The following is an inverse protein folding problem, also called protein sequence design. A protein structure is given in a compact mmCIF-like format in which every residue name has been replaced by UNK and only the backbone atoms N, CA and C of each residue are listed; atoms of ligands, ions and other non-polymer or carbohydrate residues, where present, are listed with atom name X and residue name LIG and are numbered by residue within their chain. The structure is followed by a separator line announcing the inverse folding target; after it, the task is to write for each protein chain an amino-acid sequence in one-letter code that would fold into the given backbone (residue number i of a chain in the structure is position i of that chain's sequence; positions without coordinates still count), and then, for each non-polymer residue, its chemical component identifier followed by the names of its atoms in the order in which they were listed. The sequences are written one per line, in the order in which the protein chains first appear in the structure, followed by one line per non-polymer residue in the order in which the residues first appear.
data_IF_692403101423
#
_entry.id   IF_692403101423
#
_cell.length_a   1.000
_cell.length_b   1.000
_cell.length_c   1.000
_cell.angle_alpha   90.00
_cell.angle_beta   90.00
_cell.angle_gamma   90.00
#
_symmetry.space_group_name_H-M   'P 1'
#
loop_
_entity.id
_entity.type
_entity.pdbx_description
1 polymer ?
#
# COMPACT_ATOMS: atom_id res chain seq x y z
N UNK A 1 -22.19 1.84 -7.46
CA UNK A 1 -21.18 2.16 -7.93
C UNK A 1 -19.88 2.38 -7.31
N UNK A 2 -19.98 3.79 -6.52
CA UNK A 2 -18.88 4.08 -5.79
C UNK A 2 -18.95 3.50 -4.23
N UNK A 3 -19.89 2.99 -3.50
CA UNK A 3 -20.54 2.78 -2.15
C UNK A 3 -19.32 0.91 -2.79
N UNK A 4 -19.18 0.74 -4.09
CA UNK A 4 -19.11 -0.94 -4.25
C UNK A 4 -17.27 -0.77 -3.99
N UNK A 5 -17.00 0.44 -4.89
CA UNK A 5 -15.44 1.22 -4.65
C UNK A 5 -14.85 1.17 -3.48
N UNK A 6 -15.93 1.40 -2.32
CA UNK A 6 -15.57 2.14 -1.27
C UNK A 6 -15.33 0.52 -0.63
N UNK A 7 -15.85 -0.50 -0.63
CA UNK A 7 -15.85 -1.83 -0.16
C UNK A 7 -14.51 -2.81 -0.29
N UNK A 8 -14.16 -2.79 -1.82
CA UNK A 8 -13.39 -3.34 -2.42
C UNK A 8 -12.24 -3.05 -1.83
N UNK A 9 -11.93 -1.15 -1.80
CA UNK A 9 -11.13 -0.41 -0.83
C UNK A 9 -10.51 -1.37 0.55
N UNK A 10 -11.86 -1.49 1.17
CA UNK A 10 -11.40 -1.99 2.56
C UNK A 10 -11.30 -3.63 2.36
N UNK A 11 -11.71 -4.51 1.48
CA UNK A 11 -11.08 -5.92 1.28
C UNK A 11 -9.42 -5.86 0.77
N UNK A 12 -9.31 -4.99 -0.04
CA UNK A 12 -7.68 -4.90 -0.70
C UNK A 12 -6.92 -4.60 0.87
N UNK A 13 -7.41 -3.57 1.82
CA UNK A 13 -6.98 -2.97 2.63
C UNK A 13 -6.65 -4.31 3.89
N UNK A 14 -7.57 -5.37 3.94
CA UNK A 14 -7.60 -6.35 4.61
C UNK A 14 -6.63 -7.70 3.65
N UNK A 15 -6.13 -7.82 2.49
CA UNK A 15 -5.43 -8.61 1.74
C UNK A 15 -4.12 -8.02 1.74
N UNK A 16 -3.76 -6.85 2.22
CA UNK A 16 -2.44 -6.19 2.24
C UNK A 16 -1.85 -6.21 3.70
N UNK A 17 -3.04 -6.38 4.68
CA UNK A 17 -2.57 -6.22 6.10
C UNK A 17 -1.73 -8.64 5.99
N UNK A 18 -2.95 -9.12 5.51
CA UNK A 18 -2.62 -10.45 5.67
C UNK A 18 -1.53 -10.56 4.39
N UNK A 19 -1.02 -10.36 3.51
CA UNK A 19 0.37 -10.46 3.22
C UNK A 19 1.40 -10.02 3.55
N UNK A 20 0.72 -9.16 4.06
CA UNK A 20 2.31 -8.19 5.34
C UNK A 20 2.43 -8.97 6.46
N UNK A 21 1.46 -9.71 7.02
CA UNK A 21 2.00 -10.83 8.02
C UNK A 21 2.86 -11.92 7.69
N UNK A 22 2.51 -12.73 6.18
CA UNK A 22 2.36 -13.75 5.98
C UNK A 22 4.01 -13.82 5.64
N UNK A 23 4.77 -12.64 4.80
CA UNK A 23 5.92 -11.87 4.73
C UNK A 23 6.83 -11.93 5.87
N UNK A 24 6.34 -11.24 7.28
CA UNK A 24 7.00 -11.37 8.40
C UNK A 24 6.72 -12.94 8.57
N UNK A 25 5.80 -13.97 8.87
CA UNK A 25 6.24 -14.83 8.83
C UNK A 25 7.25 -15.57 8.53
N UNK A 26 7.15 -15.61 6.92
CA UNK A 26 8.27 -16.24 6.45
C UNK A 26 9.91 -15.51 6.57
N UNK A 27 9.86 -14.05 6.71
CA UNK A 27 11.06 -13.39 7.24
C UNK A 27 11.57 -14.30 8.27
N UNK A 28 10.55 -14.18 9.42
CA UNK A 28 11.37 -15.01 10.65
C UNK A 28 11.96 -16.46 10.71
N UNK A 29 11.36 -17.33 9.73
CA UNK A 29 11.83 -18.27 9.53
C UNK A 29 13.05 -18.79 8.57
N UNK A 30 13.18 -17.49 7.92
CA UNK A 30 14.45 -17.28 7.03
C UNK A 30 15.45 -16.67 8.26
N UNK A 31 15.04 -15.87 9.18
CA UNK A 31 16.13 -15.57 9.87
C UNK A 31 16.30 -16.92 10.49
N UNK A 32 15.91 -17.53 11.52
CA UNK A 32 16.09 -18.61 12.33
C UNK A 32 16.97 -19.82 11.12
N UNK A 33 16.78 -19.65 9.84
CA UNK A 33 17.18 -20.93 9.15
C UNK A 33 18.83 -20.39 8.77
N UNK A 34 18.79 -19.14 8.54
CA UNK A 34 20.61 -18.29 8.57
C UNK A 34 21.25 -18.65 9.74
N UNK A 35 20.48 -18.12 11.17
CA UNK A 35 21.30 -18.50 12.48
C UNK A 35 21.61 -20.20 12.57
N UNK A 36 20.58 -20.96 12.41
CA UNK A 36 20.93 -22.22 12.35
C UNK A 36 22.44 -22.99 11.13
N UNK A 37 22.37 -22.15 10.12
CA UNK A 37 23.19 -22.79 8.95
C UNK A 37 24.69 -21.76 9.51
N UNK A 38 24.24 -20.69 9.93
CA UNK A 38 25.93 -20.19 10.90
C UNK A 38 26.46 -21.28 11.82
N UNK A 39 25.43 -21.18 13.14
CA UNK A 39 25.51 -22.70 13.73
C UNK A 39 26.44 -23.52 12.94
N UNK A 40 25.61 -24.52 12.10
CA UNK A 40 26.43 -25.78 11.67
C UNK A 40 27.74 -25.22 11.24
N UNK A 41 27.74 -24.21 10.71
CA UNK A 41 29.26 -24.01 9.75
C UNK A 41 30.37 -23.99 10.87
N UNK A 42 29.58 -23.41 12.15
CA UNK A 42 31.04 -23.13 13.07
C UNK A 42 31.01 -24.31 13.59
N UNK A 43 30.46 -25.23 13.76
CA UNK A 43 29.97 -26.97 14.31
C UNK A 43 30.85 -27.90 13.54
N UNK A 44 31.03 -27.42 12.28
CA UNK A 44 31.71 -28.14 11.36
C UNK A 44 33.25 -27.73 11.52
N UNK A 45 33.56 -26.34 11.97
CA UNK A 45 35.08 -26.29 11.66
C UNK A 45 35.53 -26.25 13.37
N UNK A 46 34.87 -26.33 14.28
CA UNK A 46 35.31 -26.80 15.55
C UNK A 46 35.25 -28.94 15.78
N UNK A 47 34.82 -29.33 14.72
CA UNK A 47 34.73 -30.90 14.60
C UNK A 47 36.03 -31.07 13.52
N UNK A 48 36.68 -30.02 13.33
CA UNK A 48 37.52 -29.78 12.30
C UNK A 48 37.35 -30.96 10.57
N UNK A 49 36.04 -30.71 10.68
CA UNK A 49 35.60 -31.29 9.55
C UNK A 49 35.79 -30.49 7.89
N UNK A 50 36.20 -29.01 7.81
CA UNK A 50 36.41 -27.75 7.32
C UNK A 50 37.43 -27.04 7.91
N UNK A 51 38.40 -27.14 6.46
CA UNK A 51 39.30 -25.93 6.69
C UNK A 51 38.98 -24.46 7.47
N UNK A 52 39.80 -23.57 7.68
CA UNK A 52 39.40 -22.59 8.37
C UNK A 52 39.19 -21.42 7.16
N UNK A 53 39.72 -22.02 6.00
CA UNK A 53 39.38 -21.08 5.03
C UNK A 53 38.22 -21.31 4.29
N UNK A 54 37.71 -22.10 4.68
CA UNK A 54 36.42 -23.02 3.58
C UNK A 54 35.50 -22.45 4.79
N UNK A 55 35.77 -22.70 6.21
CA UNK A 55 34.61 -21.72 7.13
C UNK A 55 34.57 -20.44 6.58
N UNK A 56 35.94 -19.29 6.30
CA UNK A 56 35.68 -18.10 6.27
C UNK A 56 34.89 -18.13 4.56
N UNK A 57 35.02 -18.72 3.86
CA UNK A 57 34.14 -18.50 2.35
C UNK A 57 32.86 -19.02 2.59
N UNK A 58 32.31 -19.86 3.45
CA UNK A 58 31.03 -20.18 3.65
C UNK A 58 30.41 -18.89 4.58
N UNK A 59 30.41 -18.71 5.24
CA UNK A 59 30.18 -17.65 6.27
C UNK A 59 30.01 -16.37 5.57
N UNK A 60 31.01 -15.88 4.40
CA UNK A 60 30.76 -14.94 3.71
C UNK A 60 29.88 -15.15 2.31
N UNK A 61 29.29 -15.83 2.01
CA UNK A 61 28.10 -16.71 1.24
C UNK A 61 26.63 -16.20 2.02
N UNK A 62 26.98 -17.32 3.31
CA UNK A 62 25.54 -17.21 3.53
C UNK A 62 25.38 -15.66 4.06
N UNK A 63 26.27 -14.73 4.43
CA UNK A 63 25.89 -13.02 5.11
C UNK A 63 25.69 -12.60 3.72
N UNK A 64 25.92 -13.07 2.49
CA UNK A 64 26.06 -12.37 1.21
C UNK A 64 24.65 -12.99 0.92
N UNK A 65 23.91 -13.95 0.72
CA UNK A 65 22.85 -14.34 0.54
C UNK A 65 21.40 -13.72 1.94
N UNK A 66 21.81 -13.42 2.88
CA UNK A 66 20.91 -12.77 4.08
C UNK A 66 20.81 -11.22 4.14
N UNK A 67 21.98 -10.33 3.64
CA UNK A 67 22.20 -9.50 3.14
C UNK A 67 21.24 -9.03 1.95
N UNK A 68 21.00 -9.60 0.79
CA UNK A 68 19.69 -9.92 0.04
C UNK A 68 18.67 -9.93 0.35
N UNK A 69 18.43 -10.83 0.89
CA UNK A 69 17.03 -11.01 1.52
C UNK A 69 16.61 -10.03 2.67
N UNK A 70 17.40 -9.29 3.28
CA UNK A 70 16.96 -8.32 4.59
C UNK A 70 16.65 -6.87 3.54
N UNK A 71 17.23 -6.75 2.48
CA UNK A 71 17.00 -5.95 1.84
C UNK A 71 15.86 -6.02 0.42
N UNK A 72 15.74 -7.37 0.42
CA UNK A 72 14.37 -7.55 -0.27
C UNK A 72 13.59 -7.34 0.91
N UNK A 73 13.40 -7.85 1.47
CA UNK A 73 12.35 -7.65 2.93
C UNK A 73 11.92 -5.81 3.12
N UNK A 74 12.94 -5.26 3.42
CA UNK A 74 12.67 -3.67 3.34
C UNK A 74 12.24 -3.34 2.42
N UNK A 75 12.81 -3.62 1.00
CA UNK A 75 11.47 -3.13 -0.05
C UNK A 75 10.74 -3.39 -0.10
N UNK A 76 10.12 -4.74 0.52
CA UNK A 76 8.57 -5.02 0.00
C UNK A 76 7.86 -4.19 1.46
N UNK A 77 8.27 -4.30 2.49
CA UNK A 77 7.91 -3.81 3.33
C UNK A 77 7.36 -1.92 3.00
N UNK A 78 8.18 -0.93 2.48
CA UNK A 78 8.03 -0.29 1.77
C UNK A 78 6.89 -0.09 1.11
N UNK A 79 6.97 -0.99 -0.16
CA UNK A 79 5.81 -1.16 -1.34
C UNK A 79 4.24 -1.50 -0.56
N UNK A 80 4.37 -2.55 0.57
CA UNK A 80 3.12 -2.39 1.29
C UNK A 80 3.04 -1.14 2.24
N UNK A 81 3.86 -0.26 2.69
CA UNK A 81 3.31 1.33 2.91
C UNK A 81 2.78 2.21 1.89
N UNK A 82 3.05 2.07 0.97
CA UNK A 82 2.89 2.97 -0.02
C UNK A 82 1.44 2.27 -0.47
N UNK A 83 1.67 1.32 -0.75
CA UNK A 83 -0.21 0.69 -1.47
C UNK A 83 -0.95 0.99 -0.04
N UNK A 84 -0.69 0.64 0.69
CA UNK A 84 -1.81 1.01 2.07
C UNK A 84 -2.22 2.49 1.74
N UNK A 85 -0.97 3.47 2.05
CA UNK A 85 -1.14 4.74 2.10
C UNK A 85 -2.18 5.21 0.43
N UNK A 86 -1.97 4.72 -0.31
CA UNK A 86 -2.82 5.02 -1.59
C UNK A 86 -4.53 4.23 -1.69
N UNK A 87 -4.39 3.14 -0.83
CA UNK A 87 -5.52 2.52 -0.99
C UNK A 87 -6.69 3.57 0.23
N UNK A 88 -5.38 4.52 1.56
CA UNK A 88 -6.58 5.09 2.09
C UNK A 88 -6.94 6.10 1.13
N UNK A 89 -5.79 6.34 1.19
CA UNK A 89 -5.94 8.05 0.33
C UNK A 89 -7.06 7.84 -0.99
N UNK A 90 -7.12 6.93 -1.34
CA UNK A 90 -8.26 6.69 -2.27
C UNK A 90 -9.74 6.25 -1.82
N UNK A 91 -9.80 5.49 -0.81
CA UNK A 91 -10.81 5.36 0.01
C UNK A 91 -11.53 6.95 0.36
N UNK A 92 -10.27 7.47 1.43
CA UNK A 92 -11.20 8.93 1.22
C UNK A 92 -11.67 9.82 0.24
N UNK A 93 -11.08 9.86 -0.80
CA UNK A 93 -11.45 10.48 -2.09
C UNK A 93 -13.00 9.94 -2.78
N UNK A 94 -13.29 8.51 -2.47
CA UNK A 94 -14.16 7.55 -2.37
C UNK A 94 -15.40 8.38 -1.81
N UNK A 95 -15.30 8.12 -0.35
CA UNK A 95 -15.69 8.76 0.50
C UNK A 95 -16.26 10.29 0.17
N UNK A 96 -15.66 10.85 0.14
CA UNK A 96 -16.21 12.43 0.18
C UNK A 96 -16.54 12.83 -1.45
N UNK A 97 -16.38 11.90 -2.07
CA UNK A 97 -17.45 11.89 -3.00
C UNK A 97 -18.85 11.35 -3.19
N UNK A 98 -18.88 10.24 -1.84
CA UNK A 98 -20.34 9.33 -1.61
C UNK A 98 -21.18 10.39 -1.21
N UNK A 99 -20.37 11.31 -0.09
CA UNK A 99 -21.12 12.89 0.54
C UNK A 99 -21.88 13.58 -0.25
N UNK A 100 -20.91 14.16 -0.75
CA UNK A 100 -21.32 15.16 -1.78
C UNK A 100 -22.67 14.53 -2.89
N UNK A 101 -22.33 13.59 -3.84
CA UNK A 101 -23.81 12.82 -4.15
C UNK A 101 -24.85 12.82 -3.32
N UNK A 102 -24.80 12.23 -2.06
CA UNK A 102 -25.71 12.42 -1.38
C UNK A 102 -26.49 13.54 -0.79
N UNK A 103 -25.64 14.76 -0.58
CA UNK A 103 -25.73 15.88 0.11
C UNK A 103 -26.44 16.75 -1.51
N UNK A 104 -26.28 16.14 -2.69
CA UNK A 104 -26.96 16.82 -4.27
C UNK A 104 -28.30 15.87 -4.05
N UNK A 105 -28.29 14.77 -3.72
CA UNK A 105 -29.85 14.14 -3.84
C UNK A 105 -30.80 14.57 -2.98
N UNK A 106 -30.21 14.89 -1.98
CA UNK A 106 -31.03 15.19 -0.50
C UNK A 106 -31.72 16.61 -0.76
N UNK A 107 -31.04 17.18 -1.76
CA UNK A 107 -31.92 18.32 -2.03
C UNK A 107 -31.91 19.61 -0.87
N UNK A 108 -30.47 19.15 -0.09
CA UNK A 108 -30.33 20.34 1.67
C UNK A 108 -29.53 20.89 0.94
N UNK A 109 -29.07 21.12 -0.22
CA UNK A 109 -27.73 21.96 -0.22
C UNK A 109 -28.06 23.09 -1.35
N UNK A 110 -27.91 24.47 -1.09
CA UNK A 110 -28.18 25.49 -2.22
C UNK A 110 -26.94 25.11 -3.35
N UNK A 111 -27.43 25.20 -4.60
CA UNK A 111 -26.24 24.68 -5.83
C UNK A 111 -25.30 26.04 -5.64
N UNK A 112 -24.83 27.30 -5.24
CA UNK A 112 -23.44 27.93 -4.52
C UNK A 112 -22.60 26.54 -3.63
N UNK A 113 -23.12 25.85 -2.72
CA UNK A 113 -22.19 25.32 -1.40
C UNK A 113 -21.89 23.94 -2.07
N UNK A 114 -22.92 23.55 -2.82
CA UNK A 114 -22.31 22.38 -4.00
C UNK A 114 -21.14 22.37 -4.62
N UNK A 115 -21.17 23.70 -5.43
CA UNK A 115 -20.51 23.67 -6.35
C UNK A 115 -18.74 24.55 -5.64
N UNK A 116 -18.67 24.97 -4.55
CA UNK A 116 -17.86 25.14 -3.97
C UNK A 116 -16.93 23.90 -3.13
N UNK A 117 -17.85 22.68 -2.52
CA UNK A 117 -16.99 21.70 -2.15
C UNK A 117 -17.06 20.52 -3.49
N UNK A 118 -17.59 20.56 -4.48
CA UNK A 118 -16.96 19.68 -5.72
C UNK A 118 -15.43 20.50 -6.25
N UNK A 119 -15.27 22.03 -5.95
CA UNK A 119 -13.85 22.45 -6.68
C UNK A 119 -12.96 21.90 -5.34
N UNK A 120 -13.30 22.00 -4.30
CA UNK A 120 -12.55 21.50 -2.81
C UNK A 120 -11.91 20.01 -3.38
N UNK A 121 -12.78 18.99 -3.63
CA UNK A 121 -13.02 17.95 -3.76
C UNK A 121 -12.09 17.36 -5.23
N UNK A 122 -12.27 18.10 -6.29
CA UNK A 122 -11.68 18.55 -7.40
C UNK A 122 -10.11 18.84 -7.34
N UNK A 123 -10.17 19.91 -6.55
CA UNK A 123 -8.78 20.29 -6.47
C UNK A 123 -7.76 19.44 -5.80
N UNK A 124 -8.38 18.77 -4.70
CA UNK A 124 -7.81 17.31 -3.98
C UNK A 124 -7.79 16.31 -4.64
N UNK A 125 -8.09 16.05 -5.86
CA UNK A 125 -8.35 15.15 -7.05
C UNK A 125 -7.50 15.25 -7.92
N UNK A 126 -7.03 16.81 -8.22
CA UNK A 126 -6.08 16.55 -9.28
C UNK A 126 -4.67 17.35 -9.17
N UNK A 127 -4.23 17.57 -8.15
CA UNK A 127 -3.05 17.88 -7.69
C UNK A 127 -2.79 19.32 -8.35
N UNK A 128 -3.38 20.08 -8.16
CA UNK A 128 -3.56 21.03 -8.89
C UNK A 128 -3.84 21.95 -10.36
N UNK A 129 -4.19 21.05 -10.76
CA UNK A 129 -4.56 21.53 -12.54
C UNK A 129 -6.37 21.63 -12.64
N UNK A 130 -7.34 22.64 -12.83
CA UNK A 130 -8.62 22.95 -12.74
C UNK A 130 -9.24 21.56 -13.95
N UNK A 131 -9.62 20.96 -13.41
CA UNK A 131 -10.87 20.13 -14.58
C UNK A 131 -11.74 20.35 -14.65
N UNK A 132 -12.55 21.33 -15.44
CA UNK A 132 -13.56 22.27 -16.09
C UNK A 132 -14.81 21.09 -16.34
N UNK A 133 -15.60 21.27 -14.95
CA UNK A 133 -16.87 19.87 -15.34
C UNK A 133 -18.31 20.69 -15.45
N UNK A 134 -19.03 20.68 -17.10
CA UNK A 134 -20.00 21.59 -17.11
C UNK A 134 -21.14 20.64 -16.57
N UNK A 135 -21.66 21.21 -15.88
CA UNK A 135 -23.21 20.65 -15.00
C UNK A 135 -24.26 20.70 -16.06
N UNK A 136 -24.41 19.69 -16.87
CA UNK A 136 -25.43 19.58 -17.50
C UNK A 136 -27.32 19.94 -17.67
N UNK A 137 -27.15 20.26 -15.91
CA UNK A 137 -28.35 21.18 -15.26
C UNK A 137 -28.67 22.63 -16.40
N UNK A 138 -28.01 23.01 -16.09
CA UNK A 138 -28.20 24.39 -16.43
C UNK A 138 -28.44 24.83 -18.28
N UNK A 139 -28.13 23.58 -19.37
CA UNK A 139 -28.92 23.17 -20.50
C UNK A 139 -30.31 23.53 -21.03
N UNK A 140 -30.95 22.38 -19.75
CA UNK A 140 -32.42 22.11 -19.90
C UNK A 140 -33.18 23.16 -19.61
N UNK A 141 -32.50 24.98 -18.87
CA UNK A 141 -33.56 25.79 -18.64
C UNK A 141 -33.18 26.64 -19.74
N UNK A 142 -32.25 26.30 -20.70
CA UNK A 142 -31.98 27.26 -22.13
C UNK A 142 -32.84 27.28 -23.12
N UNK A 143 -34.09 26.07 -22.94
CA UNK A 143 -34.43 25.64 -24.41
C UNK A 143 -36.10 25.57 -24.15
N UNK A 144 -36.51 26.60 -23.24
CA UNK A 144 -38.21 26.48 -23.19
C UNK A 144 -38.21 28.52 -23.89
#
# INVERSE_FOLDING_TARGET
MLRGLYQDGKERIAELNTKEEDSKKAFTEKEAAHEKKLASIKEKLETKKISNEFYESEVKDEKRIWTYWSKVRERQHRQYLSALRLQHATMKKVHNMIELYEKALSSKGSTSDLKEDLQKVMATMHGGAPGHLVLMQDELKATQ
#
